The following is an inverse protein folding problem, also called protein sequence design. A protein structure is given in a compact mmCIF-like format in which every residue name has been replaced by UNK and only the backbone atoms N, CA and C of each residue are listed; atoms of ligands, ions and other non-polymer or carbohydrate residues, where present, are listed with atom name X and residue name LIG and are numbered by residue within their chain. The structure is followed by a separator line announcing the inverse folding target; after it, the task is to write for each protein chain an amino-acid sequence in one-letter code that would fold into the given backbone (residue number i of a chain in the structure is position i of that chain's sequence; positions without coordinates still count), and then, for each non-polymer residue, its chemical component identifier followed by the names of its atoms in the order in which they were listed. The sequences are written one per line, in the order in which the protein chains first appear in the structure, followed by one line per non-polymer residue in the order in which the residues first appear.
data_IF_278256099440
#
_entry.id   IF_278256099440
#
_cell.length_a   1.000
_cell.length_b   1.000
_cell.length_c   1.000
_cell.angle_alpha   90.00
_cell.angle_beta   90.00
_cell.angle_gamma   90.00
#
_symmetry.space_group_name_H-M   'P 1'
#
loop_
_entity.id
_entity.type
_entity.pdbx_description
1 polymer ?
#
# COMPACT_ATOMS: atom_id res chain seq x y z
N UNK A 1 4.44 13.65 1.49
CA UNK A 1 3.65 13.77 1.90
C UNK A 1 3.49 14.50 0.28
N UNK A 2 2.74 14.70 -0.56
CA UNK A 2 2.57 15.64 -1.42
C UNK A 2 2.11 16.79 -1.36
N UNK A 3 2.62 17.77 -1.69
CA UNK A 3 1.43 19.03 -1.46
C UNK A 3 0.41 19.52 -2.56
N UNK A 4 0.35 19.08 -3.39
CA UNK A 4 -0.22 19.10 -5.47
C UNK A 4 -1.58 18.26 -4.58
N UNK A 5 -1.27 17.38 -3.50
CA UNK A 5 -2.95 16.03 -3.50
C UNK A 5 -3.69 16.63 -2.82
N UNK A 6 -3.33 17.67 -1.68
CA UNK A 6 -4.65 18.07 -1.15
C UNK A 6 -6.10 18.60 -1.67
N UNK A 7 -5.17 18.96 -2.95
CA UNK A 7 -6.86 19.60 -3.68
C UNK A 7 -7.45 18.20 -4.54
N UNK A 8 -6.81 17.53 -5.17
CA UNK A 8 -7.42 16.11 -5.33
C UNK A 8 -8.11 15.50 -4.88
N UNK A 9 -7.50 15.19 -3.18
CA UNK A 9 -8.36 14.53 -2.04
C UNK A 9 -9.65 15.49 -1.33
N UNK A 10 -9.85 16.57 -2.04
CA UNK A 10 -10.77 17.36 -1.53
C UNK A 10 -11.96 16.70 -2.41
N UNK A 11 -12.18 16.32 -2.66
CA UNK A 11 -13.49 15.83 -3.95
C UNK A 11 -14.13 14.35 -2.69
N UNK A 12 -12.91 13.66 -2.02
CA UNK A 12 -12.81 11.88 -1.50
C UNK A 12 -13.23 13.03 -0.14
N UNK A 13 -12.62 13.80 0.04
CA UNK A 13 -12.30 14.32 1.47
C UNK A 13 -14.60 14.56 1.98
N UNK A 14 -14.91 15.77 0.59
CA UNK A 14 -16.20 15.88 0.50
C UNK A 14 -17.09 14.75 0.27
N UNK A 15 -17.18 13.76 -0.23
CA UNK A 15 -17.78 12.38 -0.46
C UNK A 15 -18.09 11.77 0.59
N UNK A 16 -16.59 11.60 1.51
CA UNK A 16 -16.96 11.41 2.52
C UNK A 16 -17.58 12.01 4.05
N UNK A 17 -17.15 12.86 4.17
CA UNK A 17 -18.14 13.80 5.30
C UNK A 17 -19.31 14.12 5.00
N UNK A 18 -19.99 13.70 3.82
CA UNK A 18 -21.46 13.78 3.40
C UNK A 18 -22.38 12.48 3.00
N UNK A 19 -21.57 11.31 3.06
CA UNK A 19 -21.92 10.23 2.86
C UNK A 19 -22.26 9.19 4.45
N UNK A 20 -23.28 8.75 4.24
CA UNK A 20 -23.55 7.51 5.35
C UNK A 20 -22.75 6.33 4.86
N UNK A 21 -22.21 6.09 6.58
CA UNK A 21 -21.27 5.04 6.24
C UNK A 21 -22.01 3.69 5.83
N UNK A 22 -22.62 3.05 5.25
CA UNK A 22 -23.37 2.08 5.15
C UNK A 22 -23.55 2.06 3.65
N UNK A 23 -23.33 3.39 3.27
CA UNK A 23 -23.66 4.22 1.70
C UNK A 23 -22.16 4.30 1.14
N UNK A 24 -21.46 3.79 2.04
CA UNK A 24 -19.49 4.51 1.21
C UNK A 24 -18.98 3.48 0.08
N UNK A 25 -19.64 2.71 0.38
CA UNK A 25 -19.22 1.20 -0.65
C UNK A 25 -20.66 0.86 -1.52
N UNK A 26 -21.83 1.16 -1.19
CA UNK A 26 -23.04 0.79 -1.70
C UNK A 26 -22.74 1.07 -3.28
N UNK A 27 -22.49 0.07 -4.49
CA UNK A 27 -22.49 0.30 -6.05
C UNK A 27 -23.54 1.48 -6.27
N UNK A 28 -25.16 1.28 -5.56
CA UNK A 28 -26.21 1.95 -5.90
C UNK A 28 -26.47 3.28 -5.95
N UNK A 29 -25.25 3.94 -4.38
CA UNK A 29 -24.80 5.05 -4.71
C UNK A 29 -24.33 5.93 -6.09
N UNK A 30 -25.39 6.59 -6.69
CA UNK A 30 -24.72 7.05 -7.93
C UNK A 30 -24.23 8.67 -7.69
N UNK A 31 -24.12 8.91 -6.28
CA UNK A 31 -23.37 9.98 -5.76
C UNK A 31 -21.51 9.49 -6.08
N UNK A 32 -21.34 8.66 -5.70
CA UNK A 32 -20.38 8.04 -5.76
C UNK A 32 -20.12 7.09 -5.01
N UNK A 33 -18.94 6.11 -4.83
CA UNK A 33 -19.08 4.88 -3.91
C UNK A 33 -16.97 4.17 -4.23
N UNK A 34 -16.77 3.95 -2.51
CA UNK A 34 -15.25 3.51 -2.74
C UNK A 34 -15.16 2.11 -3.47
N UNK A 35 -13.90 2.35 -4.32
CA UNK A 35 -13.04 1.20 -5.17
C UNK A 35 -12.08 1.12 -4.44
N UNK A 36 -11.21 -0.77 -4.61
CA UNK A 36 -9.89 -0.37 -4.29
C UNK A 36 -9.28 -1.30 -5.30
N UNK A 37 -8.49 -1.30 -5.40
CA UNK A 37 -7.11 -1.50 -6.62
C UNK A 37 -5.44 -1.68 -5.83
N UNK A 38 -4.76 -2.36 -6.79
CA UNK A 38 -3.58 -3.10 -6.47
C UNK A 38 -2.40 -2.69 -7.96
N UNK A 39 -1.57 -1.74 -7.47
CA UNK A 39 -0.27 -1.83 -8.45
C UNK A 39 0.69 -2.82 -7.80
N UNK A 40 0.48 -3.85 -8.62
CA UNK A 40 1.68 -5.45 -8.06
C UNK A 40 2.85 -5.30 -9.16
N UNK A 41 4.04 -4.91 -8.37
CA UNK A 41 5.01 -4.59 -9.21
C UNK A 41 6.43 -5.98 -8.88
N UNK A 42 6.75 -6.34 -9.49
CA UNK A 42 8.17 -7.37 -9.90
C UNK A 42 9.04 -6.70 -9.64
N UNK A 43 9.62 -6.12 -8.77
CA UNK A 43 11.01 -5.81 -8.73
C UNK A 43 12.42 -6.50 -9.17
N UNK A 44 12.08 -8.15 -9.52
CA UNK A 44 13.07 -8.30 -9.90
C UNK A 44 13.15 -7.70 -11.82
N UNK A 45 11.77 -7.74 -12.36
CA UNK A 45 11.93 -7.37 -13.45
C UNK A 45 11.36 -6.06 -14.08
N UNK A 46 11.19 -5.13 -13.11
CA UNK A 46 11.08 -3.52 -13.13
C UNK A 46 9.81 -3.88 -14.32
N UNK A 47 8.69 -4.26 -13.80
CA UNK A 47 7.42 -4.99 -14.80
C UNK A 47 6.31 -4.66 -13.21
N UNK A 48 4.80 -4.13 -14.09
CA UNK A 48 3.76 -4.09 -13.03
C UNK A 48 2.78 -4.61 -13.79
N UNK A 49 1.58 -5.68 -13.25
CA UNK A 49 1.25 -6.30 -13.49
C UNK A 49 -0.07 -5.81 -14.11
N UNK A 50 -0.89 -5.81 -15.26
CA UNK A 50 -1.94 -5.55 -15.60
C UNK A 50 -2.90 -6.07 -16.44
N UNK A 51 -4.23 -6.01 -15.94
CA UNK A 51 -5.15 -6.79 -16.60
C UNK A 51 -6.00 -5.98 -17.39
N UNK A 52 -6.63 -6.52 -18.94
CA UNK A 52 -7.79 -5.50 -19.45
C UNK A 52 -8.91 -5.43 -19.58
N UNK A 53 -9.64 -4.14 -19.54
CA UNK A 53 -11.18 -4.35 -18.73
C UNK A 53 -11.76 -4.50 -20.22
N UNK A 54 -12.29 -5.25 -20.34
CA UNK A 54 -13.13 -6.04 -21.80
C UNK A 54 -14.37 -4.79 -21.84
N UNK A 55 -14.72 -3.95 -21.11
CA UNK A 55 -16.00 -2.96 -21.42
C UNK A 55 -14.80 -1.67 -22.30
N UNK A 56 -13.39 -0.97 -20.99
CA UNK A 56 -13.23 0.07 -21.47
C UNK A 56 -11.97 -0.06 -22.72
N UNK A 57 -11.63 -1.57 -23.07
CA UNK A 57 -10.39 -1.94 -23.56
C UNK A 57 -9.20 -1.40 -23.34
N UNK A 58 -9.24 -0.67 -22.26
CA UNK A 58 -7.63 -0.84 -21.82
C UNK A 58 -7.00 -1.07 -20.88
N UNK A 59 -5.66 -1.29 -20.50
CA UNK A 59 -5.28 -2.47 -19.13
C UNK A 59 -4.98 -1.27 -18.49
N UNK A 60 -5.30 -2.06 -17.74
CA UNK A 60 -5.49 -1.24 -15.89
C UNK A 60 -4.50 -1.82 -15.07
N UNK A 61 -4.59 -1.50 -13.68
CA UNK A 61 -4.65 -2.10 -12.72
C UNK A 61 -5.75 -3.28 -12.03
N UNK A 62 -5.35 -4.51 -11.43
CA UNK A 62 -6.22 -5.21 -11.02
C UNK A 62 -6.74 -4.50 -9.61
N UNK A 63 -8.00 -4.77 -9.45
CA UNK A 63 -9.01 -4.60 -8.72
C UNK A 63 -10.72 -3.87 -9.01
N UNK A 64 -11.20 -3.92 -7.71
CA UNK A 64 -13.00 -3.64 -8.33
C UNK A 64 -13.53 -2.84 -6.83
N UNK A 65 -14.66 -3.44 -6.84
CA UNK A 65 -15.80 -2.71 -5.87
C UNK A 65 -15.56 -3.76 -4.77
N UNK A 66 -15.71 -2.99 -3.19
CA UNK A 66 -15.87 -3.17 -2.04
C UNK A 66 -17.25 -4.35 -1.65
N UNK A 67 -16.62 -5.29 -1.17
CA UNK A 67 -18.31 -6.30 -0.78
C UNK A 67 -18.60 -6.45 0.23
N UNK A 68 -19.70 -6.17 0.81
CA UNK A 68 -20.09 -6.34 2.34
C UNK A 68 -19.38 -7.27 3.31
N UNK A 69 -19.16 -8.48 2.45
CA UNK A 69 -18.80 -9.74 2.84
C UNK A 69 -16.96 -9.31 3.59
N UNK A 70 -16.45 -8.29 2.61
CA UNK A 70 -14.82 -7.73 2.99
C UNK A 70 -14.69 -7.60 4.74
N UNK A 71 -13.69 -8.00 4.95
CA UNK A 71 -13.38 -7.76 6.41
C UNK A 71 -12.65 -6.20 6.50
N UNK A 72 -12.30 -6.05 5.56
CA UNK A 72 -11.94 -4.41 5.85
C UNK A 72 -11.93 -3.95 3.71
N UNK A 73 -11.11 -2.73 3.06
CA UNK A 73 -10.95 -2.20 2.22
C UNK A 73 -9.67 -2.91 1.43
N UNK A 74 -8.75 -3.30 2.25
CA UNK A 74 -7.62 -4.22 1.50
C UNK A 74 -7.54 -5.36 1.30
N UNK A 75 -8.76 -6.25 2.15
CA UNK A 75 -9.21 -7.80 1.89
C UNK A 75 -9.76 -7.81 0.85
N UNK A 76 -10.92 -6.88 0.48
CA UNK A 76 -11.40 -7.07 -0.66
C UNK A 76 -10.39 -6.59 -1.86
N UNK A 77 -9.50 -5.56 -1.99
CA UNK A 77 -8.32 -5.30 -2.86
C UNK A 77 -7.48 -6.67 -3.11
N UNK A 78 -7.13 -7.95 -2.35
CA UNK A 78 -6.62 -9.14 -2.25
C UNK A 78 -7.86 -9.87 -2.76
N UNK A 79 -9.41 -10.06 -2.33
CA UNK A 79 -10.18 -10.78 -2.98
C UNK A 79 -9.89 -11.15 -4.46
N UNK A 80 -10.34 -8.84 -5.40
CA UNK A 80 -10.01 -8.53 -6.36
C UNK A 80 -8.64 -9.35 -7.40
N UNK A 81 -7.29 -9.36 -6.47
CA UNK A 81 -6.50 -9.59 -7.07
C UNK A 81 -6.23 -11.12 -7.24
N UNK A 82 -6.58 -12.36 -6.22
CA UNK A 82 -7.19 -13.35 -6.28
C UNK A 82 -7.53 -13.70 -7.52
N UNK A 83 -9.18 -12.93 -7.85
CA UNK A 83 -10.26 -13.30 -8.88
C UNK A 83 -9.55 -13.08 -10.39
N UNK A 84 -8.88 -11.98 -10.38
CA UNK A 84 -8.27 -11.33 -11.90
C UNK A 84 -7.47 -12.02 -12.24
N UNK A 85 -6.46 -12.30 -11.15
CA UNK A 85 -5.34 -12.85 -11.39
C UNK A 85 -4.50 -13.93 -11.01
N UNK A 86 -5.33 -14.54 -9.82
CA UNK A 86 -5.13 -15.74 -9.53
C UNK A 86 -3.63 -15.83 -8.30
N UNK A 87 -3.05 -14.25 -8.37
CA UNK A 87 -2.20 -14.70 -7.22
C UNK A 87 -2.29 -14.33 -5.75
N UNK A 88 -1.62 -15.33 -5.12
CA UNK A 88 -2.99 -15.31 -3.44
C UNK A 88 -1.81 -14.02 -2.98
N UNK A 89 -2.71 -14.13 -1.46
CA UNK A 89 -2.13 -12.97 -0.80
C UNK A 89 -0.92 -12.82 0.00
N UNK A 90 -0.12 -14.72 -0.07
CA UNK A 90 1.25 -14.88 0.77
C UNK A 90 2.13 -14.31 -0.14
N UNK A 91 1.81 -14.23 -1.85
CA UNK A 91 2.98 -13.96 -2.77
C UNK A 91 3.08 -12.18 -3.15
N UNK A 92 2.19 -12.00 -2.15
CA UNK A 92 2.27 -10.38 -2.35
C UNK A 92 2.88 -9.50 -0.81
N UNK A 93 3.64 -8.53 -0.84
CA UNK A 93 4.06 -7.53 0.22
C UNK A 93 3.27 -6.19 -0.09
N UNK A 94 2.25 -6.24 1.08
CA UNK A 94 2.22 -4.58 1.07
C UNK A 94 2.95 -3.36 1.44
N UNK A 95 3.48 -2.61 0.62
CA UNK A 95 3.86 -1.68 0.68
C UNK A 95 3.03 0.00 1.29
N UNK A 96 3.12 0.08 2.43
CA UNK A 96 2.32 1.28 2.72
C UNK A 96 3.25 2.87 2.52
N UNK A 97 2.69 3.66 2.44
CA UNK A 97 3.84 5.55 3.02
C UNK A 97 3.39 5.30 4.12
N UNK A 98 3.00 4.92 5.47
CA UNK A 98 3.55 4.75 6.92
C UNK A 98 3.60 3.05 6.88
N UNK A 99 4.94 2.89 7.25
CA UNK A 99 5.49 1.54 7.87
C UNK A 99 4.73 1.34 9.06
N UNK A 100 4.34 -0.22 8.96
CA UNK A 100 3.31 -1.06 10.39
C UNK A 100 1.96 0.01 10.01
N UNK A 101 1.80 0.63 8.82
CA UNK A 101 0.19 0.48 8.84
C UNK A 101 -0.38 0.20 7.36
N UNK A 102 -1.54 -0.11 6.65
CA UNK A 102 -2.17 -0.62 5.76
C UNK A 102 -3.26 0.30 5.23
N UNK A 103 -1.78 1.58 4.39
CA UNK A 103 -2.56 2.21 3.71
C UNK A 103 -2.45 2.65 2.94
N UNK A 104 -3.45 2.83 1.67
CA UNK A 104 -3.16 2.98 0.59
C UNK A 104 -1.78 4.12 -0.59
N UNK A 105 -1.35 4.23 -1.33
CA UNK A 105 -0.45 4.93 -1.49
C UNK A 105 -0.92 6.25 -2.36
N UNK A 106 -2.11 6.21 -2.93
CA UNK A 106 -2.78 6.86 -3.67
C UNK A 106 -4.19 6.69 -3.61
N UNK A 107 -4.79 7.93 -3.60
CA UNK A 107 -6.63 7.51 -3.60
C UNK A 107 -6.99 8.98 -5.36
N UNK A 108 -7.49 7.75 -6.14
CA UNK A 108 -7.99 8.61 -7.13
C UNK A 108 -9.58 8.42 -7.29
N UNK A 109 -10.06 9.73 -7.71
CA UNK A 109 -11.65 9.89 -7.71
C UNK A 109 -11.73 10.15 -9.37
N UNK A 110 -12.20 9.31 -9.88
CA UNK A 110 -12.71 9.99 -11.25
C UNK A 110 -13.98 9.53 -11.50
N UNK A 111 -14.79 10.16 -12.59
CA UNK A 111 -16.13 9.87 -12.73
C UNK A 111 -16.41 8.38 -13.89
N UNK A 112 -17.48 7.89 -13.52
CA UNK A 112 -18.02 7.01 -14.19
C UNK A 112 -19.14 7.16 -15.32
N UNK A 113 -18.81 7.18 -16.54
CA UNK A 113 -20.39 7.28 -17.19
C UNK A 113 -21.26 6.13 -17.39
N UNK A 114 -22.38 6.56 -17.18
CA UNK A 114 -23.71 5.74 -17.43
C UNK A 114 -23.67 5.21 -18.06
N UNK A 115 -23.76 3.85 -17.81
CA UNK A 115 -24.20 2.31 -18.16
C UNK A 115 -25.65 1.91 -18.04
N UNK A 116 -26.44 2.27 -19.44
CA UNK A 116 -27.97 2.06 -19.36
C UNK A 116 -27.95 0.38 -18.93
N UNK A 117 -27.18 -0.62 -19.57
CA UNK A 117 -27.46 -1.93 -19.32
C UNK A 117 -27.34 -2.15 -18.35
N UNK A 118 -26.39 -1.65 -17.58
CA UNK A 118 -26.46 -2.23 -15.95
C UNK A 118 -27.64 -1.01 -15.16
N UNK A 119 -28.22 -0.73 -15.56
CA UNK A 119 -29.09 0.32 -14.96
C UNK A 119 -27.72 1.65 -14.24
N UNK A 120 -27.12 1.34 -14.48
CA UNK A 120 -26.41 2.59 -13.84
C UNK A 120 -26.04 4.02 -14.25
N UNK A 121 -26.82 5.14 -13.15
CA UNK A 121 -26.47 6.46 -13.74
C UNK A 121 -24.87 6.61 -13.60
N UNK A 122 -24.89 7.90 -14.09
CA UNK A 122 -23.27 8.63 -14.10
C UNK A 122 -23.02 8.76 -12.69
N UNK A 123 -21.32 8.35 -11.98
CA UNK A 123 -21.37 8.53 -10.52
C UNK A 123 -19.83 8.63 -10.35
N UNK A 124 -19.10 8.84 -8.96
CA UNK A 124 -17.86 8.61 -9.18
C UNK A 124 -17.31 7.37 -8.23
N UNK A 125 -15.80 6.74 -8.51
CA UNK A 125 -15.59 5.55 -8.11
C UNK A 125 -14.31 6.73 -7.48
N UNK A 126 -14.24 6.55 -6.05
CA UNK A 126 -13.00 6.70 -5.02
C UNK A 126 -12.21 5.53 -5.08
N UNK A 127 -11.27 5.44 -5.82
CA UNK A 127 -9.97 4.53 -6.26
C UNK A 127 -9.26 4.75 -4.93
N UNK A 128 -8.74 3.24 -4.13
CA UNK A 128 -8.45 3.20 -2.77
C UNK A 128 -6.84 2.28 -3.66
N UNK A 129 -5.84 2.98 -4.11
CA UNK A 129 -4.43 2.74 -4.65
C UNK A 129 -3.66 2.15 -3.77
N UNK A 130 -3.65 0.47 -3.80
CA UNK A 130 -2.37 -0.36 -2.49
C UNK A 130 -1.58 -0.75 -3.90
N UNK A 131 -0.43 -0.58 -2.90
CA UNK A 131 1.09 -1.29 -3.53
C UNK A 131 1.39 -2.33 -2.61
N UNK A 132 1.81 -2.97 -4.25
CA UNK A 132 2.31 -4.55 -3.53
C UNK A 132 3.71 -4.81 -4.52
N UNK A 133 4.55 -5.39 -3.66
CA UNK A 133 5.78 -5.82 -4.14
C UNK A 133 5.28 -7.53 -4.69
N UNK A 134 5.16 -8.40 -6.01
CA UNK A 134 5.30 -9.17 -5.98
C UNK A 134 6.62 -10.19 -5.41
N UNK A 135 6.17 -11.46 -4.71
CA UNK A 135 7.38 -12.30 -4.21
C UNK A 135 7.11 -13.67 -4.60
N UNK A 136 6.56 -14.16 -5.45
CA UNK A 136 6.24 -15.08 -6.29
C UNK A 136 7.28 -15.90 -6.94
N UNK A 137 8.09 -16.96 -7.15
CA UNK A 137 8.79 -17.46 -7.70
C UNK A 137 8.26 -17.47 -9.33
N UNK A 138 7.20 -17.51 -9.62
CA UNK A 138 7.00 -17.75 -11.04
C UNK A 138 5.78 -16.60 -11.15
N UNK A 139 6.16 -16.01 -12.36
CA UNK A 139 5.42 -15.27 -12.76
C UNK A 139 4.35 -15.50 -13.50
N UNK A 140 3.27 -14.72 -13.24
CA UNK A 140 2.01 -15.58 -13.67
C UNK A 140 1.65 -15.73 -14.94
N UNK A 141 1.14 -16.64 -15.84
CA UNK A 141 1.65 -16.49 -16.78
C UNK A 141 0.91 -15.34 -17.67
N UNK A 142 1.31 -14.84 -18.75
CA UNK A 142 0.01 -14.35 -19.47
C UNK A 142 -0.69 -14.46 -20.27
N UNK A 143 -1.68 -14.36 -20.65
CA UNK A 143 -2.77 -14.06 -21.17
C UNK A 143 -3.50 -13.22 -21.90
N UNK A 144 -4.73 -13.21 -22.60
CA UNK A 144 -5.39 -12.03 -23.40
C UNK A 144 -5.63 -11.31 -22.73
N UNK A 145 -5.63 -11.36 -21.41
CA UNK A 145 -6.38 -10.59 -20.58
C UNK A 145 -5.49 -10.24 -19.36
N UNK A 146 -4.13 -10.50 -19.15
CA UNK A 146 -3.02 -10.39 -18.31
C UNK A 146 -1.75 -10.31 -19.16
N UNK A 147 -1.21 -9.71 -18.69
CA UNK A 147 0.19 -9.21 -18.40
C UNK A 147 0.93 -8.21 -17.97
N UNK A 148 2.61 -8.38 -17.75
CA UNK A 148 3.37 -7.73 -17.39
C UNK A 148 4.04 -6.61 -17.97
N UNK A 149 3.83 -4.97 -17.62
CA UNK A 149 4.14 -4.58 -18.54
C UNK A 149 5.42 -3.45 -17.84
N UNK A 150 6.18 -3.07 -18.68
CA UNK A 150 7.49 -2.24 -17.99
C UNK A 150 6.69 -0.70 -17.39
N UNK A 151 7.51 -0.62 -16.20
CA UNK A 151 6.58 0.81 -15.64
C UNK A 151 7.21 1.71 -16.61
N UNK A 152 8.28 1.55 -16.96
CA UNK A 152 8.55 3.27 -18.15
C UNK A 152 7.19 3.26 -19.07
N UNK A 153 6.73 2.03 -19.50
CA UNK A 153 5.66 2.26 -20.54
C UNK A 153 4.40 3.31 -19.97
N UNK A 154 4.41 3.16 -18.54
CA UNK A 154 2.89 3.19 -17.72
C UNK A 154 3.48 5.03 -17.47
N UNK A 155 4.17 5.72 -18.04
CA UNK A 155 4.63 6.79 -17.58
C UNK A 155 4.05 8.05 -19.24
N UNK A 156 3.32 6.94 -20.15
CA UNK A 156 2.86 7.54 -21.13
C UNK A 156 1.64 8.19 -20.71
N UNK A 157 0.73 7.52 -19.55
CA UNK A 157 -0.51 7.92 -19.04
C UNK A 157 -0.42 8.90 -17.45
N UNK A 158 -0.61 10.05 -18.28
CA UNK A 158 -0.83 11.33 -16.93
C UNK A 158 -1.47 10.77 -15.97
N UNK A 159 -2.01 9.75 -15.35
CA UNK A 159 -2.17 9.53 -13.82
C UNK A 159 -1.39 8.48 -13.26
N UNK A 160 -0.57 7.57 -14.48
CA UNK A 160 0.31 6.80 -13.70
C UNK A 160 1.50 7.93 -13.66
N UNK A 161 1.91 8.87 -13.85
CA UNK A 161 2.99 9.55 -14.19
C UNK A 161 3.25 10.08 -12.26
N UNK A 162 2.20 10.36 -12.14
CA UNK A 162 2.51 10.40 -10.54
C UNK A 162 2.43 9.40 -9.62
N UNK A 163 1.89 8.45 -9.75
CA UNK A 163 1.75 7.23 -9.14
C UNK A 163 3.12 6.30 -9.44
N UNK A 164 3.82 6.73 -10.47
CA UNK A 164 5.09 5.91 -10.45
C UNK A 164 5.86 7.07 -9.66
N UNK A 165 6.16 8.28 -10.48
CA UNK A 165 7.10 8.76 -8.92
C UNK A 165 6.53 8.63 -7.53
N UNK A 166 5.91 8.26 -7.15
CA UNK A 166 5.50 8.08 -5.38
C UNK A 166 6.17 6.38 -5.66
N UNK A 167 5.30 5.54 -6.50
CA UNK A 167 6.19 3.79 -6.22
C UNK A 167 7.89 4.42 -6.15
N UNK A 168 8.14 5.40 -6.90
CA UNK A 168 9.93 5.00 -7.18
C UNK A 168 10.69 5.50 -5.45
N UNK A 169 9.44 7.03 -5.24
CA UNK A 169 10.58 7.10 -3.96
C UNK A 169 9.79 6.49 -2.86
N UNK A 170 9.04 5.40 -2.56
CA UNK A 170 8.78 4.56 -1.92
C UNK A 170 10.07 3.42 -1.95
N UNK A 171 10.35 3.03 -2.78
CA UNK A 171 11.01 2.06 -3.36
C UNK A 171 12.62 2.15 -2.84
N UNK A 172 13.20 3.95 -3.31
CA UNK A 172 14.60 4.50 -3.19
C UNK A 172 14.66 4.36 -1.61
N UNK A 173 13.65 4.41 -1.01
CA UNK A 173 13.71 4.89 0.72
C UNK A 173 13.91 3.61 1.56
N UNK A 174 13.16 2.45 0.80
CA UNK A 174 12.62 1.78 2.02
C UNK A 174 12.98 -0.05 1.46
N UNK A 175 13.49 0.26 0.14
CA UNK A 175 12.67 -1.43 -0.46
C UNK A 175 14.01 -2.39 0.49
N UNK A 176 14.96 -2.12 -0.06
CA UNK A 176 16.42 -3.21 0.12
C UNK A 176 16.61 -3.31 1.46
N UNK A 177 16.22 -2.10 2.62
CA UNK A 177 15.73 -2.51 4.20
C UNK A 177 14.73 -2.99 4.43
N UNK A 178 13.96 -3.03 3.80
CA UNK A 178 12.43 -3.99 4.05
C UNK A 178 12.66 -5.43 3.70
N UNK A 179 12.87 -5.52 2.14
CA UNK A 179 13.49 -6.59 1.91
C UNK A 179 14.24 -7.47 2.73
N UNK A 180 15.63 -6.56 3.26
CA UNK A 180 16.52 -7.51 4.24
C UNK A 180 15.61 -8.01 5.73
N UNK A 181 14.74 -7.16 6.14
CA UNK A 181 14.12 -7.74 7.80
C UNK A 181 12.86 -8.18 7.50
N UNK A 182 12.14 -8.50 6.50
CA UNK A 182 11.16 -9.41 5.98
C UNK A 182 11.74 -10.66 5.94
N UNK A 183 13.11 -10.81 5.40
CA UNK A 183 13.66 -12.53 5.46
C UNK A 183 14.09 -12.44 6.64
N UNK A 184 14.31 -11.78 7.41
CA UNK A 184 14.62 -11.78 9.05
C UNK A 184 13.35 -12.36 9.67
N UNK A 185 11.94 -11.43 9.24
CA UNK A 185 11.24 -11.72 10.14
C UNK A 185 10.58 -13.07 9.81
N UNK A 186 10.35 -13.25 8.27
CA UNK A 186 10.36 -14.86 8.24
C UNK A 186 10.45 -15.59 8.52
N UNK A 187 12.27 -15.45 8.86
CA UNK A 187 12.68 -16.99 9.39
C UNK A 187 12.56 -16.88 10.87
N UNK A 188 12.47 -15.69 11.61
CA UNK A 188 12.10 -15.68 12.89
C UNK A 188 10.66 -16.32 13.54
N UNK A 189 9.48 -16.22 12.90
CA UNK A 189 8.55 -16.48 12.95
C UNK A 189 8.58 -18.01 13.08
N UNK A 190 9.49 -18.78 12.50
CA UNK A 190 9.45 -20.29 12.81
C UNK A 190 9.56 -20.66 13.99
N UNK A 191 9.73 -19.88 14.72
CA UNK A 191 10.22 -20.44 16.43
C UNK A 191 9.04 -20.84 17.41
N UNK A 192 8.19 -19.62 16.62
CA UNK A 192 6.96 -19.98 17.73
C UNK A 192 7.39 -19.29 19.66
N UNK A 193 8.16 -18.93 19.78
CA UNK A 193 8.58 -18.42 21.07
C UNK A 193 8.14 -16.79 20.86
N UNK A 194 7.42 -16.33 22.42
CA UNK A 194 7.15 -14.82 22.76
C UNK A 194 8.31 -13.75 23.19
N UNK A 195 8.87 -13.06 22.46
CA UNK A 195 10.00 -12.59 22.48
C UNK A 195 9.69 -11.09 23.02
N UNK A 196 10.56 -10.53 23.51
CA UNK A 196 10.62 -8.73 23.49
C UNK A 196 11.69 -8.03 23.16
N UNK A 197 11.67 -6.99 22.90
CA UNK A 197 12.87 -6.61 22.10
C UNK A 197 13.12 -5.16 22.84
N UNK A 198 14.74 -5.84 23.18
CA UNK A 198 15.13 -4.09 24.26
C UNK A 198 16.49 -3.68 23.56
N UNK A 199 16.61 -2.52 22.15
CA UNK A 199 16.84 -2.20 21.43
C UNK A 199 18.02 -1.11 21.42
N UNK A 200 19.55 -1.61 21.74
CA UNK A 200 20.63 -0.71 21.97
C UNK A 200 20.74 -0.06 20.42
N UNK A 201 20.70 1.53 19.86
CA UNK A 201 20.78 1.75 18.91
C UNK A 201 21.58 3.25 18.75
N UNK A 202 21.93 3.10 17.52
CA UNK A 202 21.87 4.79 17.00
C UNK A 202 21.18 5.27 17.10
N UNK A 203 20.96 6.33 16.65
CA UNK A 203 19.36 7.64 16.62
C UNK A 203 20.08 8.33 15.52
N UNK A 204 19.96 7.62 14.44
CA UNK A 204 20.23 8.11 12.74
C UNK A 204 19.05 8.21 11.89
N UNK A 205 18.66 8.96 10.93
CA UNK A 205 17.94 8.80 9.98
C UNK A 205 16.84 7.71 9.54
N UNK A 206 17.35 7.18 9.03
CA UNK A 206 17.16 5.50 9.46
C UNK A 206 17.01 4.52 10.26
N UNK A 207 17.02 4.87 11.46
CA UNK A 207 16.75 3.67 12.63
C UNK A 207 15.48 3.85 12.42
N UNK A 208 14.40 4.85 12.55
CA UNK A 208 12.58 4.98 12.66
C UNK A 208 12.21 3.94 11.64
N UNK A 209 12.81 3.30 10.54
CA UNK A 209 12.39 2.41 9.78
C UNK A 209 12.85 1.27 10.44
N UNK A 210 14.15 0.90 10.58
CA UNK A 210 15.09 -0.10 11.20
C UNK A 210 13.39 -0.87 12.79
N UNK A 211 13.81 0.23 13.76
CA UNK A 211 13.02 -0.14 15.22
C UNK A 211 11.55 -0.22 14.73
N UNK A 212 10.66 0.14 13.55
CA UNK A 212 9.54 -0.05 13.41
C UNK A 212 9.47 -1.65 12.50
N UNK A 213 10.04 -1.88 12.10
CA UNK A 213 10.53 -3.15 11.25
C UNK A 213 10.29 -4.19 12.54
N UNK A 214 11.35 -4.33 13.70
CA UNK A 214 11.57 -4.70 14.68
C UNK A 214 10.26 -5.31 15.65
N UNK A 215 9.48 -4.01 15.76
CA UNK A 215 8.08 -3.78 16.50
C UNK A 215 7.23 -4.42 15.69
N UNK A 216 7.21 -4.90 14.60
CA UNK A 216 6.34 -5.65 14.06
C UNK A 216 6.79 -7.44 14.65
N UNK A 217 7.61 -7.47 14.61
CA UNK A 217 8.32 -9.17 14.70
C UNK A 217 8.63 -9.37 16.32
N UNK A 218 9.06 -8.32 16.74
CA UNK A 218 9.29 -8.57 18.73
C UNK A 218 8.98 -7.36 19.27
N UNK A 219 7.69 -7.11 19.98
CA UNK A 219 7.42 -5.72 20.62
C UNK A 219 8.49 -5.08 21.59
N UNK A 220 8.63 -4.00 21.01
CA UNK A 220 9.80 -3.22 21.16
C UNK A 220 9.14 -3.00 22.68
N UNK A 221 10.15 -3.39 23.50
CA UNK A 221 9.65 -2.86 25.41
C UNK A 221 10.38 -1.31 25.79
N UNK A 222 11.58 -1.26 25.28
CA UNK A 222 12.35 -0.01 25.22
C UNK A 222 13.70 -0.02 24.60
N UNK A 223 13.94 1.10 23.92
CA UNK A 223 15.24 1.64 23.55
C UNK A 223 15.97 2.17 24.24
N UNK A 224 17.01 1.92 23.92
CA UNK A 224 18.47 2.75 24.75
C UNK A 224 19.43 3.70 23.98
N UNK A 225 19.08 4.61 23.34
CA UNK A 225 20.07 5.78 22.60
C UNK A 225 21.12 5.42 22.54
N UNK A 226 22.27 5.42 21.47
CA UNK A 226 24.03 5.75 21.97
C UNK A 226 24.29 7.06 22.36
N UNK A 227 24.73 7.96 23.43
CA UNK A 227 24.29 9.40 23.41
C UNK A 227 25.62 9.68 22.30
N UNK A 228 26.45 9.47 21.42
CA UNK A 228 27.13 10.11 20.43
C UNK A 228 26.97 9.82 19.52
N UNK A 229 25.56 9.90 19.07
CA UNK A 229 24.89 9.38 18.23
C UNK A 229 23.73 9.69 17.80
N UNK A 230 22.78 10.72 18.27
CA UNK A 230 21.74 11.10 18.11
C UNK A 230 21.05 12.10 17.05
N UNK A 231 20.46 12.13 16.28
CA UNK A 231 19.90 12.98 15.12
C UNK A 231 18.61 13.22 15.87
N UNK A 232 18.60 14.78 16.18
CA UNK A 232 17.38 15.43 17.14
C UNK A 232 16.17 15.29 16.55
N UNK A 233 15.63 15.26 15.11
CA UNK A 233 14.84 14.94 14.48
C UNK A 233 13.95 13.78 14.32
N UNK A 234 15.03 12.56 14.23
CA UNK A 234 15.20 11.29 14.23
C UNK A 234 14.04 10.76 15.74
N UNK A 235 14.89 11.45 16.72
CA UNK A 235 14.75 11.08 17.98
C UNK A 235 13.56 11.64 18.81
N UNK A 236 13.01 12.87 18.13
CA UNK A 236 11.70 13.02 18.19
C UNK A 236 10.55 12.25 17.56
N UNK A 237 10.92 11.48 16.63
CA UNK A 237 10.03 10.72 16.08
C UNK A 237 9.87 9.58 16.89
N UNK A 238 10.98 9.28 16.97
CA UNK A 238 11.35 7.46 17.82
C UNK A 238 10.38 7.98 19.30
N UNK A 239 10.92 9.05 19.98
CA UNK A 239 10.18 9.00 21.06
C UNK A 239 8.73 9.47 21.14
N UNK A 240 7.95 9.07 19.84
CA UNK A 240 6.23 9.74 20.49
C UNK A 240 5.90 7.78 19.80
N UNK A 241 6.89 6.80 19.27
CA UNK A 241 6.18 5.77 18.82
C UNK A 241 6.96 4.55 19.92
N UNK A 242 7.88 4.81 20.19
CA UNK A 242 8.64 4.37 21.36
C UNK A 242 9.35 4.74 22.83
N UNK A 243 8.87 4.01 23.73
CA UNK A 243 9.76 3.85 25.48
C UNK A 243 10.73 4.06 25.00
N UNK A 244 11.73 5.08 25.80
CA UNK A 244 13.01 5.76 25.85
C UNK A 244 13.14 5.09 26.98
N UNK A 245 14.38 4.85 27.10
CA UNK A 245 15.08 4.55 28.69
C UNK A 245 16.41 5.29 28.16
N UNK A 246 16.51 5.80 29.03
CA UNK A 246 18.04 6.80 29.64
C UNK A 246 18.98 6.01 30.22
N UNK A 247 19.80 5.91 29.63
CA UNK A 247 21.27 5.34 30.16
C UNK A 247 21.45 5.74 31.39
N UNK A 248 21.81 5.80 32.92
CA UNK A 248 22.10 6.29 33.77
C UNK A 248 23.61 6.46 33.62
N UNK A 249 24.03 7.74 33.49
CA UNK A 249 25.72 8.00 33.28
C UNK A 249 26.15 7.87 34.74
#
# INVERSE_FOLDING_TARGET
IYKDETDRLKQFKTFIDKTESDQLFDRKNFVGHITGSAIIFDYKNSKVLLIKHIILQRWLQPGGHIEKTDASILDGVYREIFEETNIAKDDLMLISPIFGKKFPIDIDSHPIPENPAKHEKQHFHHDLRYFFIYKGEKITEESENLKWSDVSSLSSQVTFLKLVKKIWDLLDIDLNTRLFYENIISKARTTGENYIAVVVSHIIPDTVHYLRAIDTIFPIQTIVPKPNSIDEKTYTIVRKDFKISHVCR
#
